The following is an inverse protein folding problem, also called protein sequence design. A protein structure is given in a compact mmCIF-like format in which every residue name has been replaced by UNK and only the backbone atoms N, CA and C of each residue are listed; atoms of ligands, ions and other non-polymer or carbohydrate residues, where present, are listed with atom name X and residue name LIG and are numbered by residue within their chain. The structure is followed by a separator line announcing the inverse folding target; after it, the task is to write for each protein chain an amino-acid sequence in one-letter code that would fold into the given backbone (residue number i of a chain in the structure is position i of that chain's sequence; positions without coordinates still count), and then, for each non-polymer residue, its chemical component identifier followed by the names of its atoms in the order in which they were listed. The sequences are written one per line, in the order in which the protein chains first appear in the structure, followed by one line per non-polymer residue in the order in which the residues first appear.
data_IF_114659931878
#
_entry.id   IF_114659931878
#
_cell.length_a   1.000
_cell.length_b   1.000
_cell.length_c   1.000
_cell.angle_alpha   90.00
_cell.angle_beta   90.00
_cell.angle_gamma   90.00
#
_symmetry.space_group_name_H-M   'P 1'
#
loop_
_entity.id
_entity.type
_entity.pdbx_description
1 polymer ?
#
# COMPACT_ATOMS: atom_id res chain seq x y z
N UNK A 1 44.46 38.69 46.16
CA UNK A 1 45.01 36.98 44.99
C UNK A 1 43.75 36.53 44.67
N UNK A 2 43.12 36.62 44.30
CA UNK A 2 41.88 35.80 43.86
C UNK A 2 40.47 36.81 43.20
N UNK A 3 40.34 36.90 41.59
CA UNK A 3 39.03 37.98 41.65
C UNK A 3 38.18 36.64 40.97
N UNK A 4 37.04 36.73 41.68
CA UNK A 4 35.81 36.23 41.00
C UNK A 4 35.53 36.38 39.47
N UNK A 5 35.46 34.88 38.67
CA UNK A 5 34.50 35.42 37.01
C UNK A 5 33.06 35.32 37.30
N UNK A 6 32.92 36.44 36.59
CA UNK A 6 31.41 36.33 36.24
C UNK A 6 30.70 35.38 36.10
N UNK A 7 29.83 35.40 35.95
CA UNK A 7 28.72 34.55 35.26
C UNK A 7 28.26 34.71 33.89
N UNK A 8 28.65 34.58 32.90
CA UNK A 8 28.50 35.02 31.57
C UNK A 8 26.86 33.73 30.88
N UNK A 9 25.98 34.32 31.05
CA UNK A 9 24.69 33.47 30.66
C UNK A 9 24.43 33.40 29.00
N UNK A 10 25.14 32.66 28.50
CA UNK A 10 25.11 32.41 26.69
C UNK A 10 23.41 32.04 26.95
N UNK A 11 22.89 32.37 25.87
CA UNK A 11 21.04 32.65 25.44
C UNK A 11 21.02 30.93 24.79
N UNK A 12 19.77 30.04 25.54
CA UNK A 12 19.27 28.23 25.17
C UNK A 12 19.18 28.51 23.55
N UNK A 13 20.15 27.58 22.87
CA UNK A 13 19.83 27.26 21.80
C UNK A 13 18.41 25.76 22.30
N UNK A 14 17.16 26.58 21.46
CA UNK A 14 16.14 25.64 21.45
C UNK A 14 16.42 24.75 20.56
N UNK A 15 16.79 23.65 20.65
CA UNK A 15 16.79 22.53 19.90
C UNK A 15 15.69 21.90 19.66
N UNK A 16 14.97 22.09 18.62
CA UNK A 16 13.60 22.14 17.94
C UNK A 16 14.27 20.29 17.60
N UNK A 17 13.55 19.21 18.07
CA UNK A 17 13.83 17.78 18.17
C UNK A 17 13.23 17.49 16.55
N UNK A 18 14.23 16.95 16.03
CA UNK A 18 14.13 16.96 14.48
C UNK A 18 12.88 15.82 14.23
N UNK A 19 11.93 15.57 15.20
CA UNK A 19 10.66 14.89 15.26
C UNK A 19 9.58 15.57 14.99
N UNK A 20 9.81 17.24 14.97
CA UNK A 20 8.53 18.08 14.54
C UNK A 20 7.53 18.51 13.00
N UNK A 21 8.68 17.80 11.79
CA UNK A 21 8.40 18.09 10.49
C UNK A 21 7.92 17.31 9.91
N UNK A 22 6.86 17.34 9.35
CA UNK A 22 5.83 17.80 8.40
C UNK A 22 4.74 16.29 8.98
N UNK A 23 3.74 16.56 9.82
CA UNK A 23 2.87 16.31 9.56
C UNK A 23 1.79 16.58 8.23
N UNK A 24 0.67 15.60 8.20
CA UNK A 24 -0.07 16.03 6.98
C UNK A 24 -1.27 16.95 7.95
N UNK A 25 -1.36 17.94 6.54
CA UNK A 25 -2.58 19.11 7.39
C UNK A 25 -3.77 18.38 6.56
N UNK A 26 -4.98 18.61 6.79
CA UNK A 26 -6.46 18.11 6.73
C UNK A 26 -6.25 18.65 5.18
N UNK A 27 -6.04 19.96 4.84
CA UNK A 27 -5.83 19.87 3.00
C UNK A 27 -5.01 19.04 2.52
N UNK A 28 -3.66 18.31 3.09
CA UNK A 28 -2.91 17.27 2.07
C UNK A 28 -3.65 16.29 2.26
N UNK A 29 -4.56 15.62 3.52
CA UNK A 29 -5.16 14.08 3.14
C UNK A 29 -6.62 14.38 2.42
N UNK A 30 -7.00 15.64 1.89
CA UNK A 30 -8.30 15.55 0.98
C UNK A 30 -7.49 15.64 -0.02
N UNK A 31 -6.44 16.03 -0.49
CA UNK A 31 -5.39 16.11 -1.82
C UNK A 31 -5.45 14.79 -2.14
N UNK A 32 -5.03 14.06 -1.23
CA UNK A 32 -4.42 12.66 -1.25
C UNK A 32 -5.43 11.63 -1.39
N UNK A 33 -6.73 11.90 -1.32
CA UNK A 33 -7.68 11.21 -1.34
C UNK A 33 -8.52 11.83 -2.72
N UNK A 34 -8.40 12.93 -3.30
CA UNK A 34 -8.71 13.02 -4.10
C UNK A 34 -7.90 12.26 -5.36
N UNK A 35 -6.54 12.27 -5.05
CA UNK A 35 -5.76 11.40 -6.16
C UNK A 35 -6.15 10.01 -5.85
N UNK A 36 -6.37 9.85 -4.61
CA UNK A 36 -7.27 7.84 -4.38
C UNK A 36 -8.13 7.67 -5.10
N UNK A 37 -8.94 8.60 -5.34
CA UNK A 37 -10.64 8.51 -6.04
C UNK A 37 -9.85 8.85 -7.95
N UNK A 38 -9.19 9.73 -8.09
CA UNK A 38 -9.14 9.79 -9.48
C UNK A 38 -7.55 10.01 -9.73
N UNK A 39 -6.85 8.82 -9.61
CA UNK A 39 -5.35 9.05 -9.83
C UNK A 39 -4.75 9.90 -10.87
N UNK A 40 -5.64 9.93 -11.92
CA UNK A 40 -4.94 10.55 -13.13
C UNK A 40 -5.74 11.89 -13.08
N UNK A 41 -6.49 12.47 -12.85
CA UNK A 41 -7.38 13.67 -13.05
C UNK A 41 -6.53 14.66 -12.94
N UNK A 42 -6.83 15.43 -14.21
CA UNK A 42 -6.62 16.80 -14.40
C UNK A 42 -5.99 17.57 -13.21
N UNK A 43 -5.29 18.46 -13.05
CA UNK A 43 -5.00 19.60 -11.94
C UNK A 43 -5.76 20.74 -12.01
N UNK A 44 -6.45 20.79 -13.48
CA UNK A 44 -8.00 21.94 -13.43
C UNK A 44 -9.17 21.15 -12.99
N UNK A 45 -9.31 19.92 -12.63
CA UNK A 45 -10.29 18.94 -11.97
C UNK A 45 -10.27 19.19 -10.85
N UNK A 46 -8.89 18.66 -10.09
CA UNK A 46 -8.53 18.59 -8.73
C UNK A 46 -8.74 19.88 -7.84
N UNK A 47 -8.11 21.01 -8.55
CA UNK A 47 -8.01 22.05 -7.70
C UNK A 47 -9.35 22.35 -6.92
N UNK A 48 -10.56 22.87 -8.10
CA UNK A 48 -11.55 23.56 -7.94
C UNK A 48 -12.49 22.80 -6.85
N UNK A 49 -11.97 21.28 -7.14
CA UNK A 49 -12.99 19.96 -6.15
C UNK A 49 -12.31 20.82 -4.81
N UNK A 50 -11.42 20.93 -4.86
CA UNK A 50 -10.61 21.31 -3.56
C UNK A 50 -11.08 23.02 -2.63
N UNK A 51 -11.27 23.58 -3.61
CA UNK A 51 -11.16 25.01 -3.45
C UNK A 51 -9.60 25.86 -3.75
N UNK A 52 -9.19 25.24 -4.78
CA UNK A 52 -7.95 26.22 -4.52
C UNK A 52 -7.06 26.11 -6.06
N UNK A 53 -7.06 26.96 -6.96
CA UNK A 53 -6.59 26.54 -8.29
C UNK A 53 -5.39 25.15 -8.61
N UNK A 54 -5.34 25.22 -9.82
CA UNK A 54 -4.81 23.44 -10.63
C UNK A 54 -3.15 24.21 -10.06
N UNK A 55 -2.83 25.07 -9.75
CA UNK A 55 -1.18 25.31 -9.82
C UNK A 55 -0.54 24.86 -8.41
N UNK A 56 -1.53 25.27 -7.57
CA UNK A 56 -1.40 25.18 -6.26
C UNK A 56 -1.55 23.92 -5.29
N UNK A 57 -3.04 23.30 -6.11
CA UNK A 57 -2.83 21.48 -6.36
C UNK A 57 -1.33 20.81 -6.51
N UNK A 58 -1.44 21.06 -7.83
CA UNK A 58 -0.02 20.52 -8.24
C UNK A 58 1.31 20.93 -7.43
N UNK A 59 1.28 21.90 -6.98
CA UNK A 59 2.70 22.17 -6.19
C UNK A 59 2.30 21.30 -4.60
N UNK A 60 1.43 21.32 -3.77
CA UNK A 60 1.31 20.77 -3.12
C UNK A 60 1.52 19.09 -3.19
N UNK A 61 0.63 18.71 -4.12
CA UNK A 61 1.17 17.38 -4.54
C UNK A 61 2.77 17.10 -4.87
N UNK A 62 3.62 17.97 -5.50
CA UNK A 62 4.60 17.69 -5.35
C UNK A 62 5.39 17.58 -3.96
N UNK A 63 4.80 18.48 -3.72
CA UNK A 63 5.34 18.91 -1.95
C UNK A 63 5.51 17.21 -1.58
N UNK A 64 4.25 17.00 -1.25
CA UNK A 64 3.99 15.87 -0.39
C UNK A 64 4.88 14.26 -0.91
N UNK A 65 4.74 14.49 -2.41
CA UNK A 65 5.76 13.51 -3.19
C UNK A 65 6.82 13.40 -2.59
N UNK A 66 7.81 14.57 -3.35
CA UNK A 66 9.20 15.19 -2.91
C UNK A 66 9.56 14.95 -1.52
N UNK A 67 8.74 14.58 -0.57
CA UNK A 67 8.86 14.50 0.96
C UNK A 67 8.51 12.98 1.30
N UNK A 68 8.33 12.24 0.26
CA UNK A 68 7.84 10.76 0.94
C UNK A 68 6.70 10.69 1.57
N UNK A 69 6.28 11.86 1.61
CA UNK A 69 4.80 11.17 2.17
C UNK A 69 3.28 10.77 1.75
N UNK A 70 3.28 10.95 0.45
CA UNK A 70 2.28 10.40 -0.80
C UNK A 70 2.99 10.07 -1.86
N UNK A 71 2.26 9.09 -2.63
CA UNK A 71 3.07 8.51 -3.41
C UNK A 71 1.70 7.79 -4.25
N UNK A 72 2.43 7.50 -5.40
CA UNK A 72 1.23 6.65 -6.52
C UNK A 72 2.35 5.21 -7.02
N UNK A 73 1.49 4.39 -7.19
CA UNK A 73 2.04 2.98 -7.59
C UNK A 73 1.03 2.48 -8.83
N UNK A 74 1.79 1.77 -9.67
CA UNK A 74 0.58 1.20 -11.13
C UNK A 74 1.17 -0.05 -11.05
N UNK A 75 0.34 -1.40 -11.19
CA UNK A 75 0.70 -2.10 -11.19
C UNK A 75 -0.35 -3.15 -12.37
N UNK A 76 -0.19 -4.25 -12.75
CA UNK A 76 -1.04 -5.32 -13.31
C UNK A 76 -1.13 -6.75 -12.74
N UNK A 77 -2.93 -6.64 -12.29
CA UNK A 77 -2.83 -7.60 -11.01
C UNK A 77 -2.90 -9.20 -12.05
N UNK A 78 -3.39 -9.25 -13.23
CA UNK A 78 -3.82 -10.28 -14.14
C UNK A 78 -2.85 -11.23 -14.19
N UNK A 79 -1.68 -11.45 -13.46
CA UNK A 79 -0.48 -12.50 -14.14
C UNK A 79 0.14 -13.00 -12.90
N UNK A 80 -0.23 -13.07 -11.39
CA UNK A 80 0.45 -13.57 -10.39
C UNK A 80 -0.66 -14.26 -9.43
N UNK A 81 -0.17 -15.63 -9.00
CA UNK A 81 -0.99 -16.29 -7.94
C UNK A 81 0.35 -15.38 -6.66
N UNK A 82 -0.94 -14.71 -5.72
CA UNK A 82 -0.24 -14.12 -4.70
C UNK A 82 -0.22 -14.72 -3.75
N UNK A 83 1.28 -14.69 -3.19
CA UNK A 83 1.50 -15.17 -1.86
C UNK A 83 1.84 -14.53 -0.69
N UNK A 84 0.63 -15.06 0.45
CA UNK A 84 0.94 -14.31 1.65
C UNK A 84 1.82 -15.35 2.53
N UNK A 85 2.79 -14.72 2.81
CA UNK A 85 3.86 -15.76 3.53
C UNK A 85 4.29 -14.85 4.72
N UNK A 86 4.05 -15.75 5.83
CA UNK A 86 4.40 -15.65 7.47
C UNK A 86 6.19 -16.12 7.47
N UNK A 87 7.65 -15.06 7.29
CA UNK A 87 8.44 -15.82 7.92
C UNK A 87 8.96 -15.28 9.20
N UNK A 88 9.57 -16.53 9.77
CA UNK A 88 9.94 -16.64 10.92
C UNK A 88 11.42 -16.53 10.92
N UNK A 89 12.22 -15.63 11.42
CA UNK A 89 13.66 -15.65 11.73
C UNK A 89 14.46 -15.54 12.48
N UNK A 90 15.64 -15.99 12.81
CA UNK A 90 16.51 -15.82 13.94
C UNK A 90 16.60 -14.51 14.69
N UNK A 91 16.96 -13.83 15.29
CA UNK A 91 16.37 -12.49 16.04
C UNK A 91 18.13 -11.87 15.17
N UNK A 92 19.02 -12.23 15.28
CA UNK A 92 20.52 -12.26 14.78
C UNK A 92 20.33 -12.21 13.59
N UNK A 93 19.65 -12.58 12.72
CA UNK A 93 19.84 -12.73 10.80
C UNK A 93 18.55 -12.01 10.53
N UNK A 94 17.77 -11.12 11.63
CA UNK A 94 16.51 -10.42 10.92
C UNK A 94 16.83 -9.51 10.03
N UNK A 95 17.61 -8.37 10.72
CA UNK A 95 18.02 -6.77 9.79
C UNK A 95 18.92 -7.92 8.43
N UNK A 96 19.22 -8.64 8.18
CA UNK A 96 20.10 -9.15 6.74
C UNK A 96 19.25 -10.09 6.14
N UNK A 97 18.11 -10.82 6.63
CA UNK A 97 17.09 -11.35 5.74
C UNK A 97 16.32 -10.14 5.07
N UNK A 98 15.65 -9.20 6.19
CA UNK A 98 14.20 -7.93 5.63
C UNK A 98 15.13 -7.32 5.09
N UNK A 99 16.40 -6.95 4.57
CA UNK A 99 17.39 -6.11 3.37
C UNK A 99 17.17 -7.19 2.38
N UNK A 100 17.15 -8.38 2.32
CA UNK A 100 17.46 -9.55 1.10
C UNK A 100 16.11 -9.41 0.60
N UNK A 101 14.95 -9.81 1.40
CA UNK A 101 13.58 -9.87 0.71
C UNK A 101 13.12 -8.66 0.53
N UNK A 102 13.06 -7.43 1.22
CA UNK A 102 13.04 -5.85 0.13
C UNK A 102 13.34 -5.48 -0.75
N UNK A 103 15.01 -6.31 -0.98
CA UNK A 103 15.19 -6.34 -2.59
C UNK A 103 14.96 -6.78 -3.29
N UNK A 104 14.08 -7.89 -3.14
CA UNK A 104 13.12 -8.83 -4.04
C UNK A 104 12.57 -8.38 -5.05
N UNK A 105 12.13 -7.71 -6.23
CA UNK A 105 11.36 -7.21 -6.65
C UNK A 105 9.54 -7.96 -7.10
N UNK A 106 9.76 -9.26 -6.85
CA UNK A 106 8.71 -9.89 -6.63
C UNK A 106 8.13 -9.74 -5.37
N UNK A 107 8.51 -9.85 -3.79
CA UNK A 107 8.06 -9.59 -2.95
C UNK A 107 7.90 -7.76 -2.81
N UNK A 108 6.48 -7.03 -2.99
CA UNK A 108 5.87 -6.40 -3.19
C UNK A 108 5.32 -5.30 -1.87
N UNK A 109 5.40 -6.01 -0.87
CA UNK A 109 5.23 -6.17 0.52
C UNK A 109 5.52 -6.36 1.41
N UNK A 110 6.27 -6.05 2.53
CA UNK A 110 6.45 -6.29 3.43
C UNK A 110 6.14 -5.33 5.25
N UNK A 111 5.60 -6.40 6.08
CA UNK A 111 5.27 -6.24 7.31
C UNK A 111 6.44 -6.36 8.12
N UNK A 112 6.91 -5.39 9.51
CA UNK A 112 7.69 -6.36 10.34
C UNK A 112 6.87 -6.36 11.25
N UNK A 113 5.91 -7.58 12.12
CA UNK A 113 5.29 -7.78 12.81
C UNK A 113 5.48 -8.09 14.32
N UNK A 114 4.83 -7.89 15.30
CA UNK A 114 5.05 -8.76 16.34
C UNK A 114 4.49 -10.35 16.22
N UNK A 115 5.35 -10.99 17.42
CA UNK A 115 4.66 -12.50 17.45
C UNK A 115 5.90 -13.60 17.35
N UNK A 116 5.08 -14.48 16.46
CA UNK A 116 6.07 -16.25 16.38
C UNK A 116 6.84 -15.51 15.04
N UNK A 117 6.24 -14.66 13.99
CA UNK A 117 6.51 -14.52 12.60
C UNK A 117 6.88 -12.97 12.86
N UNK A 118 8.15 -12.77 12.28
CA UNK A 118 8.72 -11.11 12.60
C UNK A 118 8.57 -10.49 11.11
N UNK A 119 8.08 -11.55 10.02
CA UNK A 119 7.97 -10.59 8.48
C UNK A 119 6.51 -11.17 8.07
N UNK A 120 6.17 -10.45 7.79
CA UNK A 120 4.42 -10.82 6.90
C UNK A 120 4.63 -10.21 5.69
N UNK A 121 4.89 -11.03 4.47
CA UNK A 121 5.69 -10.64 3.39
C UNK A 121 4.41 -11.01 1.80
N UNK A 122 3.91 -10.36 1.47
CA UNK A 122 3.25 -10.38 0.14
C UNK A 122 4.06 -10.45 -1.06
N UNK A 123 3.43 -11.09 -1.84
CA UNK A 123 4.57 -11.38 -3.28
C UNK A 123 3.87 -11.84 -4.44
N UNK A 124 4.33 -11.70 -5.51
CA UNK A 124 3.79 -12.22 -7.09
C UNK A 124 4.59 -13.49 -7.75
N UNK A 125 4.00 -14.17 -7.75
CA UNK A 125 4.51 -15.43 -8.63
C UNK A 125 3.74 -16.05 -10.23
N UNK A 126 3.80 -16.52 -10.87
CA UNK A 126 3.70 -16.53 -11.78
C UNK A 126 2.45 -17.92 -11.68
N UNK A 127 2.52 -18.72 -10.95
CA UNK A 127 2.23 -19.82 -11.00
C UNK A 127 2.41 -20.53 -9.64
N UNK A 128 1.61 -21.73 -8.78
CA UNK A 128 2.32 -22.32 -7.97
C UNK A 128 3.18 -23.37 -7.55
N UNK A 129 3.78 -23.50 -8.93
CA UNK A 129 5.89 -24.13 -8.73
C UNK A 129 6.20 -23.14 -8.77
N UNK A 130 6.12 -21.72 -9.38
CA UNK A 130 7.02 -20.40 -9.10
C UNK A 130 7.03 -19.83 -7.77
N UNK A 131 5.74 -20.24 -6.81
CA UNK A 131 5.52 -19.93 -5.46
C UNK A 131 6.34 -20.69 -4.61
N UNK A 132 6.13 -22.11 -4.79
CA UNK A 132 7.21 -23.11 -4.22
C UNK A 132 8.55 -23.19 -4.40
N UNK A 133 9.17 -22.56 -5.63
CA UNK A 133 10.10 -22.48 -5.83
C UNK A 133 11.06 -20.99 -4.92
N UNK A 134 10.21 -20.04 -4.85
CA UNK A 134 10.33 -19.22 -3.81
C UNK A 134 10.76 -19.04 -2.81
N UNK A 135 9.63 -19.99 -2.12
CA UNK A 135 9.20 -20.01 -0.40
C UNK A 135 10.69 -21.68 0.00
N UNK A 136 10.77 -22.32 -1.21
CA UNK A 136 11.17 -23.40 -0.53
C UNK A 136 12.50 -23.22 -0.70
N UNK A 137 12.75 -22.98 -2.26
CA UNK A 137 14.36 -22.44 -2.39
C UNK A 137 14.94 -21.07 -2.24
N UNK A 138 14.25 -19.90 -2.76
CA UNK A 138 14.92 -19.37 -2.88
C UNK A 138 14.62 -18.17 -0.99
N UNK A 139 13.76 -18.32 -0.20
CA UNK A 139 13.41 -18.06 1.23
C UNK A 139 14.07 -18.95 2.08
N UNK A 140 14.12 -20.23 1.59
CA UNK A 140 14.46 -21.58 2.40
C UNK A 140 16.35 -21.39 2.34
N UNK A 141 17.00 -20.96 1.60
CA UNK A 141 18.28 -20.28 0.89
C UNK A 141 18.83 -19.41 2.16
N UNK A 142 18.16 -18.44 2.56
CA UNK A 142 18.27 -17.36 3.09
C UNK A 142 18.79 -17.74 4.69
N UNK A 143 20.54 -17.50 5.23
CA UNK A 143 20.54 -17.76 6.18
C UNK A 143 19.66 -17.30 7.48
N UNK A 144 19.59 -17.94 8.46
CA UNK A 144 18.16 -17.52 9.63
C UNK A 144 17.05 -17.44 9.32
N UNK A 145 16.83 -18.15 8.52
CA UNK A 145 15.33 -18.13 8.03
C UNK A 145 15.09 -19.77 8.84
N UNK A 146 13.89 -19.65 9.64
CA UNK A 146 13.50 -20.88 10.59
C UNK A 146 11.94 -21.27 10.23
N UNK A 147 11.29 -20.85 10.07
CA UNK A 147 10.25 -21.37 9.29
C UNK A 147 9.42 -20.33 8.34
N UNK A 148 8.79 -20.68 6.89
CA UNK A 148 7.54 -19.99 6.65
C UNK A 148 6.49 -20.76 6.26
N UNK A 149 5.23 -19.75 6.54
CA UNK A 149 3.77 -20.24 6.52
C UNK A 149 3.61 -19.72 5.21
N UNK A 150 2.72 -20.24 4.48
CA UNK A 150 2.17 -20.06 2.77
C UNK A 150 1.07 -19.95 2.96
N UNK A 151 0.37 -18.19 2.23
CA UNK A 151 -1.18 -19.01 2.17
C UNK A 151 -1.54 -18.32 0.87
N UNK A 152 -2.04 -18.68 -0.08
CA UNK A 152 -2.43 -18.09 -1.32
C UNK A 152 -3.62 -17.84 -1.51
N UNK A 153 -3.51 -16.23 -2.15
CA UNK A 153 -5.24 -15.40 -1.81
C UNK A 153 -5.68 -15.87 -3.56
N UNK A 154 -6.95 -16.40 -3.25
CA UNK A 154 -8.04 -16.55 -4.24
C UNK A 154 -9.40 -15.65 -4.06
N UNK A 155 -9.65 -15.23 -3.57
CA UNK A 155 -10.90 -13.70 -3.68
C UNK A 155 -10.32 -12.57 -3.06
N UNK A 156 -10.09 -11.28 -3.64
CA UNK A 156 -9.65 -10.11 -3.16
C UNK A 156 -11.57 -9.52 -3.25
N UNK A 157 -11.78 -8.68 -1.56
CA UNK A 157 -13.15 -8.63 -1.17
C UNK A 157 -12.53 -6.85 -0.63
N UNK A 158 -11.66 -6.78 -0.09
CA UNK A 158 -11.21 -5.57 -0.54
C UNK A 158 -10.12 -5.08 -0.56
N UNK A 159 -9.40 -4.27 -1.57
CA UNK A 159 -7.99 -3.89 -2.09
C UNK A 159 -7.63 -3.11 -1.48
N UNK A 160 -6.13 -3.04 -1.05
CA UNK A 160 -5.46 -1.80 -1.71
C UNK A 160 -5.64 -0.74 -2.29
N UNK A 161 -6.37 -0.75 -3.43
CA UNK A 161 -6.41 0.24 -4.46
C UNK A 161 -7.57 1.22 -3.93
N UNK A 162 -8.14 0.57 -3.20
CA UNK A 162 -9.71 0.80 -2.74
C UNK A 162 -10.10 2.14 -1.39
N UNK A 163 -9.00 1.20 -0.58
CA UNK A 163 -9.01 2.43 0.54
C UNK A 163 -9.06 3.58 0.85
N UNK A 164 -9.89 4.50 0.92
CA UNK A 164 -10.11 5.85 1.43
C UNK A 164 -10.07 6.41 2.99
N UNK A 165 -9.29 7.27 2.97
CA UNK A 165 -9.01 7.99 4.81
C UNK A 165 -10.77 8.27 4.85
N UNK A 166 -11.72 9.36 3.74
CA UNK A 166 -12.65 9.48 3.61
C UNK A 166 -12.92 10.84 4.25
N UNK A 167 -11.87 11.15 3.77
CA UNK A 167 -11.98 13.31 3.77
C UNK A 167 -12.98 14.04 2.84
N UNK A 168 -12.80 13.67 1.67
CA UNK A 168 -14.02 14.75 1.16
C UNK A 168 -15.34 14.60 1.30
N UNK A 169 -16.17 15.24 1.12
CA UNK A 169 -17.63 15.04 1.19
C UNK A 169 -18.37 14.30 -0.18
N UNK A 170 -19.59 14.46 0.01
CA UNK A 170 -20.33 13.94 -1.15
C UNK A 170 -20.05 14.70 -2.34
N UNK A 171 -20.17 15.63 -1.97
CA UNK A 171 -20.52 16.82 -3.33
C UNK A 171 -18.76 16.88 -4.41
N UNK A 172 -17.79 17.10 -3.54
CA UNK A 172 -16.70 17.01 -4.14
C UNK A 172 -16.22 15.67 -4.53
N UNK A 173 -16.84 14.66 -4.07
CA UNK A 173 -16.39 13.03 -4.37
C UNK A 173 -17.22 13.17 -5.89
N UNK A 174 -18.48 13.45 -6.09
CA UNK A 174 -19.33 13.78 -7.46
C UNK A 174 -18.22 14.01 -8.51
N UNK A 175 -17.81 15.59 -8.23
CA UNK A 175 -17.11 16.29 -9.14
C UNK A 175 -15.93 15.82 -9.56
N UNK A 176 -15.20 14.76 -8.53
CA UNK A 176 -13.86 13.78 -9.17
C UNK A 176 -14.18 12.73 -10.08
N UNK A 177 -14.97 11.88 -9.75
CA UNK A 177 -15.98 10.90 -10.33
C UNK A 177 -15.90 10.98 -12.18
N UNK A 178 -16.38 12.14 -12.16
CA UNK A 178 -17.10 12.10 -13.97
C UNK A 178 -18.07 11.02 -14.48
N UNK A 179 -18.05 11.26 -15.77
CA UNK A 179 -18.94 9.87 -16.26
C UNK A 179 -17.65 8.94 -16.59
N UNK A 180 -16.76 9.28 -16.11
CA UNK A 180 -15.69 7.94 -16.48
C UNK A 180 -16.19 6.16 -15.69
N UNK A 181 -16.81 6.48 -14.74
CA UNK A 181 -17.44 5.14 -14.17
C UNK A 181 -18.13 4.58 -14.90
N UNK A 182 -18.91 4.49 -16.35
CA UNK A 182 -19.99 3.64 -16.90
C UNK A 182 -19.68 2.63 -17.55
N UNK A 183 -18.21 2.05 -18.03
CA UNK A 183 -17.98 1.65 -19.11
C UNK A 183 -16.64 0.46 -18.64
N UNK A 184 -16.73 -0.05 -17.08
CA UNK A 184 -16.41 -1.97 -17.13
C UNK A 184 -16.78 -2.85 -18.10
N UNK A 185 -16.01 -3.03 -18.75
CA UNK A 185 -16.06 -4.70 -19.24
C UNK A 185 -15.46 -4.33 -20.92
N UNK A 186 -14.43 -3.82 -21.12
CA UNK A 186 -13.81 -3.99 -22.88
C UNK A 186 -12.86 -5.28 -22.73
N UNK A 187 -13.28 -5.81 -23.50
CA UNK A 187 -12.18 -7.93 -23.53
C UNK A 187 -10.81 -6.60 -24.09
N UNK A 188 -10.13 -6.57 -23.21
CA UNK A 188 -8.25 -5.91 -24.11
C UNK A 188 -7.31 -7.29 -24.28
N UNK A 189 -7.05 -7.17 -25.78
CA UNK A 189 -5.94 -8.18 -25.80
C UNK A 189 -4.13 -7.57 -25.12
N UNK A 190 -3.55 -8.75 -24.74
CA UNK A 190 -2.52 -8.37 -24.17
C UNK A 190 -1.50 -8.34 -25.74
N UNK A 191 -0.71 -6.98 -25.24
CA UNK A 191 0.31 -6.50 -25.97
C UNK A 191 1.70 -6.39 -25.19
N UNK A 192 3.27 -6.70 -25.80
CA UNK A 192 4.02 -6.64 -25.69
C UNK A 192 4.42 -4.83 -24.87
N UNK A 193 3.63 -3.93 -25.54
CA UNK A 193 3.60 -2.63 -25.49
C UNK A 193 3.30 -2.02 -23.89
N UNK A 194 2.04 -3.03 -23.37
CA UNK A 194 1.70 -2.69 -21.98
C UNK A 194 2.60 -3.10 -21.03
N UNK A 195 3.26 -4.30 -21.19
CA UNK A 195 4.45 -4.11 -19.94
C UNK A 195 5.50 -3.07 -19.58
N UNK A 196 5.89 -2.21 -20.44
CA UNK A 196 6.70 -1.51 -20.88
C UNK A 196 5.58 -0.22 -20.09
N UNK A 197 4.34 0.33 -20.54
CA UNK A 197 3.90 1.55 -19.95
C UNK A 197 3.64 1.04 -18.54
N UNK A 198 3.29 -0.45 -18.05
CA UNK A 198 3.03 -0.22 -16.48
C UNK A 198 4.03 -0.10 -15.73
N UNK A 199 5.50 -0.76 -16.26
CA UNK A 199 6.65 -0.80 -15.65
C UNK A 199 7.11 0.89 -15.33
N UNK A 200 6.88 1.77 -16.74
CA UNK A 200 7.01 3.19 -16.97
C UNK A 200 5.93 3.85 -15.66
N UNK A 201 4.98 3.16 -15.21
CA UNK A 201 3.92 4.09 -14.53
C UNK A 201 3.87 3.55 -13.45
N UNK A 202 5.11 2.26 -13.33
CA UNK A 202 5.21 1.69 -11.51
C UNK A 202 5.38 2.68 -10.44
N UNK A 203 6.70 4.16 -10.93
CA UNK A 203 6.93 4.45 -9.74
C UNK A 203 5.87 6.24 -9.58
N UNK A 204 5.28 6.48 -10.65
CA UNK A 204 4.49 7.34 -11.17
C UNK A 204 3.56 7.14 -11.78
N UNK A 205 2.37 6.89 -11.26
CA UNK A 205 0.98 7.16 -12.14
C UNK A 205 0.84 7.85 -12.91
N UNK A 206 0.93 9.56 -12.56
CA UNK A 206 0.67 10.42 -13.27
C UNK A 206 1.29 11.12 -14.59
N UNK A 207 2.60 10.26 -14.49
CA UNK A 207 3.44 10.61 -15.63
C UNK A 207 2.56 11.03 -17.04
N UNK A 208 3.54 11.62 -17.75
CA UNK A 208 2.74 12.27 -19.47
C UNK A 208 2.68 11.42 -19.90
N UNK A 209 1.81 11.59 -20.99
CA UNK A 209 1.63 10.91 -22.35
C UNK A 209 2.76 10.87 -23.19
N UNK A 210 3.58 12.13 -23.09
CA UNK A 210 5.11 12.09 -23.33
C UNK A 210 6.13 11.65 -22.82
N UNK A 211 5.94 11.22 -21.32
CA UNK A 211 7.16 10.52 -21.22
C UNK A 211 6.77 9.26 -21.08
N UNK A 212 6.09 9.06 -20.91
CA UNK A 212 5.58 7.16 -21.12
C UNK A 212 5.56 7.13 -22.75
N UNK A 213 5.72 8.01 -23.64
CA UNK A 213 5.88 7.34 -25.01
C UNK A 213 7.65 7.73 -24.91
N UNK A 214 8.29 8.35 -24.26
CA UNK A 214 9.50 8.38 -24.57
C UNK A 214 10.36 6.88 -23.68
N UNK A 215 9.55 6.56 -22.40
CA UNK A 215 9.74 5.44 -21.75
C UNK A 215 9.54 4.07 -22.11
N UNK A 216 8.38 3.70 -23.03
CA UNK A 216 7.88 3.14 -23.54
C UNK A 216 8.41 2.33 -25.14
N UNK A 217 9.13 3.30 -25.15
CA UNK A 217 9.26 3.24 -27.18
C UNK A 217 7.90 3.45 -28.04
N UNK A 218 7.13 3.92 -27.90
CA UNK A 218 6.38 4.09 -28.46
C UNK A 218 5.63 5.47 -28.65
N UNK A 219 4.53 5.73 -29.62
CA UNK A 219 4.36 7.04 -29.66
C UNK A 219 2.84 7.29 -28.79
N UNK A 220 3.00 8.52 -28.50
CA UNK A 220 1.86 8.96 -28.01
C UNK A 220 0.49 8.61 -27.86
N UNK A 221 0.14 8.79 -29.03
CA UNK A 221 -0.84 8.11 -29.69
C UNK A 221 -1.17 6.98 -29.34
N UNK A 222 -0.21 6.12 -29.91
CA UNK A 222 -0.56 4.28 -28.91
C UNK A 222 -0.70 4.48 -27.53
N UNK A 223 0.47 4.94 -26.71
CA UNK A 223 0.23 5.12 -25.61
C UNK A 223 -1.24 5.46 -24.73
N UNK A 224 -1.78 6.53 -25.16
CA UNK A 224 -2.75 7.46 -24.79
C UNK A 224 -3.96 6.11 -25.01
N UNK A 225 -3.64 5.42 -26.55
CA UNK A 225 -5.08 4.47 -26.29
C UNK A 225 -4.50 3.24 -25.84
N UNK A 226 -3.75 2.80 -25.44
CA UNK A 226 -3.66 1.84 -25.13
C UNK A 226 -3.78 1.86 -23.09
N UNK A 227 -3.13 3.08 -22.49
CA UNK A 227 -3.50 3.02 -21.32
C UNK A 227 -5.00 3.80 -21.04
N UNK A 228 -5.67 3.87 -21.97
CA UNK A 228 -7.01 4.37 -21.83
C UNK A 228 -7.94 2.22 -22.01
N UNK A 229 -6.92 1.60 -22.77
CA UNK A 229 -7.74 0.59 -22.95
C UNK A 229 -7.49 -0.75 -21.72
N UNK A 230 -5.93 -0.34 -20.90
CA UNK A 230 -5.65 -1.02 -19.93
C UNK A 230 -6.75 -0.47 -18.44
N UNK A 231 -6.73 0.80 -18.29
CA UNK A 231 -7.41 1.12 -17.00
C UNK A 231 -9.04 0.69 -17.00
N UNK A 232 -9.65 1.13 -18.51
CA UNK A 232 -11.28 0.62 -18.57
C UNK A 232 -11.54 -1.16 -18.53
N UNK A 233 -10.05 -1.72 -19.27
CA UNK A 233 -10.15 -3.12 -18.56
C UNK A 233 -10.27 -3.63 -17.06
N UNK A 234 -9.47 -2.69 -16.39
CA UNK A 234 -9.26 -3.25 -14.75
C UNK A 234 -7.81 -3.73 -15.02
N UNK A 235 -7.17 -3.48 -15.82
CA UNK A 235 -5.39 -4.16 -16.34
C UNK A 235 -4.61 -3.92 -15.42
N UNK A 236 -4.99 -2.30 -15.82
CA UNK A 236 -3.87 -1.78 -14.88
C UNK A 236 -4.47 -0.84 -13.94
N UNK A 237 -3.93 -1.21 -12.46
CA UNK A 237 -4.56 -0.56 -11.16
C UNK A 237 -3.71 0.44 -11.26
N UNK A 238 -4.31 1.45 -10.67
CA UNK A 238 -3.47 2.91 -10.00
C UNK A 238 -4.12 3.31 -8.53
N UNK A 239 -2.85 3.22 -8.05
CA UNK A 239 -2.57 3.39 -6.25
C UNK A 239 -2.23 4.83 -5.89
N UNK A 240 -3.25 5.12 -4.87
CA UNK A 240 -2.49 6.05 -4.33
C UNK A 240 -2.27 5.29 -2.49
N UNK A 241 -1.30 5.65 -2.20
CA UNK A 241 -0.41 5.36 -0.66
C UNK A 241 0.02 6.79 0.01
N UNK A 242 0.07 6.29 0.97
CA UNK A 242 0.73 7.78 1.96
C UNK A 242 1.14 7.20 3.65
N UNK A 243 2.19 8.13 3.86
CA UNK A 243 2.92 7.77 5.34
C UNK A 243 1.99 7.83 6.09
N UNK A 244 1.44 6.76 6.35
CA UNK A 244 -0.16 6.51 7.13
C UNK A 244 0.09 6.81 9.14
N UNK A 245 1.36 6.56 9.55
CA UNK A 245 1.79 7.28 10.61
C UNK A 245 1.50 8.47 11.26
N UNK A 246 2.27 9.06 9.50
CA UNK A 246 2.06 11.02 9.97
C UNK A 246 1.16 11.30 9.61
N UNK A 247 -0.37 10.46 8.69
CA UNK A 247 -1.48 10.87 8.52
C UNK A 247 -2.28 10.44 9.21
N UNK A 248 -2.32 10.05 10.58
CA UNK A 248 -3.14 9.73 11.69
C UNK A 248 -3.57 8.09 12.08
N UNK A 249 -3.10 7.44 11.19
CA UNK A 249 -3.31 6.04 11.18
C UNK A 249 -1.94 5.20 11.87
N UNK A 250 -1.49 5.34 12.78
CA UNK A 250 -0.34 4.98 13.00
C UNK A 250 -0.17 3.48 13.69
N UNK A 251 -1.40 2.49 13.64
CA UNK A 251 -1.59 1.29 14.26
C UNK A 251 -1.90 0.63 12.62
N UNK A 252 -1.78 -0.56 12.23
CA UNK A 252 -2.07 -1.48 11.37
C UNK A 252 -2.16 -2.95 12.25
N UNK A 253 -2.86 -3.62 11.69
CA UNK A 253 -3.35 -5.09 12.61
C UNK A 253 -3.88 -5.60 11.67
N UNK A 254 -3.26 -6.95 11.91
CA UNK A 254 -3.44 -8.15 10.77
C UNK A 254 -3.85 -9.55 11.75
N UNK A 255 -5.36 -9.49 10.90
CA UNK A 255 -6.54 -11.00 11.96
C UNK A 255 -5.74 -11.78 10.29
N UNK A 256 -5.89 -13.04 10.94
CA UNK A 256 -5.52 -14.13 9.87
C UNK A 256 -6.77 -15.25 11.05
N UNK A 257 -8.21 -15.60 9.65
CA UNK A 257 -9.13 -16.17 10.26
C UNK A 257 -9.46 -16.94 9.90
N UNK A 258 -10.65 -17.93 10.58
CA UNK A 258 -11.05 -18.88 9.58
C UNK A 258 -12.95 -18.46 9.82
N UNK A 259 -13.39 -18.67 8.65
CA UNK A 259 -14.71 -18.61 8.68
C UNK A 259 -15.69 -19.71 7.62
N UNK A 260 -16.79 -20.03 7.96
CA UNK A 260 -17.00 -21.17 6.99
C UNK A 260 -16.68 -20.61 5.35
N UNK A 261 -16.84 -21.33 4.29
CA UNK A 261 -16.34 -20.66 2.84
C UNK A 261 -17.71 -20.48 2.51
N UNK A 262 -19.46 -20.17 3.00
CA UNK A 262 -20.29 -20.24 2.22
C UNK A 262 -20.63 -18.81 3.10
N UNK A 263 -20.16 -18.00 4.02
CA UNK A 263 -20.23 -16.99 4.31
C UNK A 263 -19.01 -15.82 3.99
N UNK A 264 -17.98 -16.20 3.52
CA UNK A 264 -16.89 -15.49 3.15
C UNK A 264 -17.31 -13.91 2.26
N UNK A 265 -17.94 -14.63 1.28
CA UNK A 265 -18.67 -13.30 0.56
C UNK A 265 -19.45 -12.39 0.97
N UNK A 266 -20.25 -12.91 1.98
CA UNK A 266 -21.10 -11.98 3.04
C UNK A 266 -19.94 -10.82 3.89
N UNK A 267 -19.08 -11.56 4.29
CA UNK A 267 -18.52 -11.26 5.31
C UNK A 267 -17.85 -9.95 4.67
N UNK A 268 -17.05 -10.20 3.18
CA UNK A 268 -16.50 -9.45 2.41
C UNK A 268 -17.62 -8.14 1.65
N UNK A 269 -18.48 -8.05 1.55
CA UNK A 269 -19.70 -7.33 1.55
C UNK A 269 -19.84 -6.56 2.85
N UNK A 270 -19.78 -6.55 3.89
CA UNK A 270 -20.11 -5.98 5.01
C UNK A 270 -18.70 -5.49 5.65
N UNK A 271 -17.74 -6.12 5.03
CA UNK A 271 -16.28 -5.26 5.51
C UNK A 271 -15.83 -4.35 4.89
N UNK A 272 -16.23 -4.52 3.23
CA UNK A 272 -16.26 -3.34 2.31
C UNK A 272 -16.76 -1.83 2.83
N UNK A 273 -17.66 -2.01 3.74
CA UNK A 273 -18.18 -0.81 4.57
C UNK A 273 -17.31 0.11 5.73
N UNK A 274 -16.55 -0.87 5.40
CA UNK A 274 -16.25 -0.18 7.18
C UNK A 274 -15.06 0.44 6.71
N UNK A 275 -14.37 1.32 7.05
CA UNK A 275 -13.49 2.66 7.06
C UNK A 275 -12.24 2.22 7.29
N UNK A 276 -11.84 1.52 8.72
CA UNK A 276 -11.03 0.76 8.80
C UNK A 276 -9.81 -0.40 8.03
N UNK A 277 -10.59 -0.82 6.99
CA UNK A 277 -10.85 -2.39 6.44
C UNK A 277 -9.82 -1.76 5.41
N UNK A 278 -8.78 -1.96 5.21
CA UNK A 278 -7.53 -1.75 4.21
C UNK A 278 -7.46 -2.81 3.31
N UNK A 279 -7.35 -4.31 3.73
CA UNK A 279 -7.50 -5.41 2.51
C UNK A 279 -8.34 -6.38 3.36
N UNK A 280 -9.14 -6.85 2.62
CA UNK A 280 -9.82 -8.38 2.94
C UNK A 280 -9.56 -9.78 1.74
N UNK A 281 -9.08 -10.74 2.11
CA UNK A 281 -8.96 -11.38 1.32
C UNK A 281 -9.22 -12.91 1.69
N UNK A 282 -9.90 -13.98 1.08
CA UNK A 282 -10.07 -15.23 1.05
C UNK A 282 -8.51 -15.62 0.88
N UNK A 283 -8.28 -16.61 1.63
CA UNK A 283 -6.81 -17.51 1.20
C UNK A 283 -6.90 -18.95 1.40
N UNK A 284 -5.98 -19.47 0.88
CA UNK A 284 -6.01 -20.93 1.24
C UNK A 284 -4.50 -21.55 1.45
N UNK A 285 -3.93 -22.28 2.77
CA UNK A 285 -2.65 -22.56 3.32
C UNK A 285 -2.80 -22.36 4.23
N UNK A 286 -2.78 -23.33 5.04
CA UNK A 286 -2.75 -23.27 6.79
C UNK A 286 -4.07 -22.56 7.32
N UNK A 287 -3.95 -22.51 8.97
CA UNK A 287 -4.96 -22.86 9.31
C UNK A 287 -5.99 -21.43 9.38
N UNK A 288 -5.91 -21.13 8.83
CA UNK A 288 -6.70 -19.45 8.25
C UNK A 288 -7.14 -19.48 7.05
N UNK A 289 -8.29 -19.46 5.92
CA UNK A 289 -8.99 -18.63 5.15
C UNK A 289 -9.51 -17.17 4.59
N UNK A 290 -8.71 -16.82 5.72
CA UNK A 290 -9.23 -14.99 5.80
C UNK A 290 -7.96 -14.51 6.06
N UNK A 291 -7.71 -13.47 5.61
CA UNK A 291 -6.69 -12.43 5.65
C UNK A 291 -7.79 -10.93 5.33
N UNK A 292 -7.35 -10.40 7.36
CA UNK A 292 -7.98 -8.68 7.54
C UNK A 292 -6.63 -7.86 7.91
N UNK A 293 -6.71 -7.32 7.02
CA UNK A 293 -5.74 -5.95 7.80
C UNK A 293 -6.81 -4.61 7.79
N UNK A 294 -6.59 -3.92 8.54
CA UNK A 294 -6.79 -2.53 9.39
C UNK A 294 -6.42 -1.61 9.83
N UNK A 295 -6.58 -0.08 9.47
CA UNK A 295 -5.65 0.59 9.85
C UNK A 295 -6.81 1.42 11.35
N UNK A 296 -5.94 1.89 12.25
CA UNK A 296 -6.48 2.52 13.29
C UNK A 296 -5.86 3.58 13.98
N UNK A 297 -6.55 4.61 14.86
CA UNK A 297 -5.69 5.54 15.09
C UNK A 297 -5.14 5.22 16.42
N UNK A 298 -5.26 4.11 17.48
CA UNK A 298 -4.75 3.99 18.30
C UNK A 298 -4.70 2.21 18.79
N UNK A 299 -3.96 1.58 19.50
CA UNK A 299 -3.56 0.54 19.60
C UNK A 299 -4.92 -0.19 20.58
N UNK A 300 -5.76 0.28 21.06
CA UNK A 300 -6.92 -0.01 22.10
C UNK A 300 -8.42 -0.02 21.05
N UNK A 301 -8.35 0.58 20.32
CA UNK A 301 -9.64 0.67 18.88
C UNK A 301 -9.11 -0.98 18.24
N UNK A 302 -7.92 -1.96 18.55
CA UNK A 302 -7.81 -3.08 18.27
C UNK A 302 -8.98 -4.24 18.84
N UNK A 303 -9.04 -3.81 19.91
CA UNK A 303 -9.99 -4.90 20.61
C UNK A 303 -11.18 -4.59 20.13
N UNK A 304 -11.54 -2.96 20.26
CA UNK A 304 -13.21 -2.85 19.84
C UNK A 304 -13.53 -3.00 18.47
N UNK A 305 -12.36 -3.23 17.85
CA UNK A 305 -12.64 -3.88 15.91
C UNK A 305 -12.95 -4.69 16.41
N UNK A 306 -12.04 -6.09 16.58
CA UNK A 306 -12.42 -7.04 17.19
C UNK A 306 -13.36 -7.36 17.33
N UNK A 307 -13.91 -6.77 18.77
CA UNK A 307 -15.04 -7.22 19.41
C UNK A 307 -16.53 -6.53 18.61
N UNK A 308 -16.26 -5.78 17.42
CA UNK A 308 -17.24 -5.65 16.55
C UNK A 308 -17.15 -6.55 14.88
N UNK A 309 -15.59 -7.23 14.85
CA UNK A 309 -15.82 -8.44 14.22
C UNK A 309 -16.66 -9.75 14.21
N UNK A 310 -16.12 -9.98 15.86
CA UNK A 310 -16.77 -11.48 16.33
C UNK A 310 -18.40 -10.87 16.72
N UNK A 311 -18.63 -9.69 16.78
CA UNK A 311 -20.53 -9.78 16.58
C UNK A 311 -21.13 -9.59 15.48
N UNK A 312 -20.32 -9.13 14.16
CA UNK A 312 -21.17 -8.92 12.96
C UNK A 312 -21.00 -10.31 12.44
N UNK A 313 -19.96 -11.38 12.63
CA UNK A 313 -19.89 -12.38 12.16
C UNK A 313 -19.48 -13.71 13.61
N UNK A 314 -20.57 -14.20 14.38
CA UNK A 314 -20.06 -15.40 15.44
C UNK A 314 -19.32 -16.46 15.20
N UNK A 315 -19.34 -16.59 13.63
CA UNK A 315 -18.36 -18.09 13.11
C UNK A 315 -17.33 -17.79 12.88
N UNK A 316 -16.87 -16.59 12.50
CA UNK A 316 -15.37 -16.07 12.54
C UNK A 316 -14.70 -16.46 13.82
N UNK A 317 -13.31 -17.24 13.15
CA UNK A 317 -12.77 -18.04 14.48
C UNK A 317 -11.28 -16.89 14.18
N UNK A 318 -10.80 -15.89 14.78
CA UNK A 318 -9.22 -15.34 14.83
C UNK A 318 -8.85 -16.12 15.42
N UNK A 319 -7.70 -16.42 14.34
CA UNK A 319 -6.29 -17.63 14.47
C UNK A 319 -5.05 -16.65 15.17
N UNK A 320 -5.02 -15.82 14.41
CA UNK A 320 -3.82 -14.98 14.80
C UNK A 320 -4.16 -13.54 14.85
N UNK A 321 -2.97 -13.01 15.70
CA UNK A 321 -3.33 -11.31 16.01
C UNK A 321 -1.84 -10.84 15.71
N UNK A 322 -1.68 -10.17 14.52
CA UNK A 322 -0.38 -9.46 14.37
C UNK A 322 -0.53 -8.18 14.46
N UNK A 323 0.36 -7.57 15.23
CA UNK A 323 0.64 -6.00 14.98
C UNK A 323 1.80 -5.67 14.24
N UNK A 324 1.63 -4.80 13.08
CA UNK A 324 2.70 -3.95 12.27
C UNK A 324 3.13 -3.38 13.42
N UNK A 325 4.81 -3.59 13.74
CA UNK A 325 6.09 -2.35 14.34
C UNK A 325 6.54 -1.51 13.34
N UNK A 326 6.61 -1.92 11.95
CA UNK A 326 6.96 -0.99 10.51
C UNK A 326 6.40 -1.96 9.62
N UNK A 327 6.17 -0.66 8.74
CA UNK A 327 5.74 -1.22 7.27
C UNK A 327 7.58 -0.74 6.23
N UNK A 328 8.30 -2.01 5.84
CA UNK A 328 9.01 -2.08 5.46
C UNK A 328 9.14 -1.52 3.99
N UNK A 329 8.48 -2.53 3.64
CA UNK A 329 7.61 -2.14 1.95
C UNK A 329 6.73 -2.12 1.80
N UNK A 330 6.10 -1.11 0.59
CA UNK A 330 4.60 -1.04 0.44
C UNK A 330 4.32 -1.07 -1.18
N UNK A 331 3.99 -1.67 -1.66
CA UNK A 331 3.70 -1.79 -3.26
C UNK A 331 4.38 -1.50 -3.56
N UNK A 332 5.99 -2.43 -4.12
CA UNK A 332 7.01 -1.71 -4.17
C UNK A 332 7.74 -0.47 -3.84
N UNK A 333 7.70 0.03 -3.04
CA UNK A 333 8.05 1.45 -2.35
C UNK A 333 8.59 1.09 -1.15
N UNK A 334 10.11 1.17 -1.03
CA UNK A 334 10.69 0.89 0.62
C UNK A 334 9.87 2.25 1.54
N UNK A 335 10.30 2.05 2.43
CA UNK A 335 10.04 3.01 3.60
C UNK A 335 10.90 3.32 4.77
N UNK A 336 10.89 4.66 5.02
CA UNK A 336 11.71 4.56 5.97
C UNK A 336 10.93 4.53 7.88
N UNK A 337 11.68 4.86 8.72
CA UNK A 337 10.99 4.63 9.74
C UNK A 337 10.42 5.52 10.19
N UNK A 338 9.67 6.02 10.06
CA UNK A 338 8.56 7.24 9.91
C UNK A 338 7.36 6.86 8.56
N UNK A 339 8.02 5.87 7.96
CA UNK A 339 6.94 5.24 6.77
C UNK A 339 6.54 6.09 5.57
N UNK A 340 7.81 6.78 5.42
CA UNK A 340 7.78 7.74 4.19
C UNK A 340 8.97 7.26 3.36
N UNK A 341 8.00 7.27 1.49
CA UNK A 341 8.72 6.46 0.62
C UNK A 341 9.94 7.09 0.24
N UNK A 342 10.79 6.41 0.38
CA UNK A 342 12.31 6.67 0.16
C UNK A 342 12.63 5.99 -1.51
N UNK A 343 12.51 4.98 -1.61
CA UNK A 343 13.46 3.96 -2.81
C UNK A 343 11.95 3.37 -3.29
N UNK A 344 11.79 3.18 -4.85
CA UNK A 344 11.01 2.75 -5.54
C UNK A 344 11.32 0.99 -5.75
N UNK A 345 10.98 -0.16 -5.58
CA UNK A 345 11.17 -1.49 -6.37
C UNK A 345 10.02 -1.69 -7.40
N UNK A 346 10.77 -2.14 -8.79
CA UNK A 346 9.48 -2.37 -9.23
C UNK A 346 9.28 -3.33 -9.51
N UNK A 347 7.43 -3.53 -9.36
CA UNK A 347 6.47 -5.29 -8.99
C UNK A 347 7.31 -5.95 -10.29
N UNK A 348 7.41 -7.09 -10.06
CA UNK A 348 7.81 -8.09 -10.97
C UNK A 348 7.17 -9.23 -10.27
N UNK A 349 6.97 -10.64 -11.61
CA UNK A 349 6.50 -11.90 -10.75
C UNK A 349 7.55 -12.73 -10.88
N UNK A 350 7.56 -13.71 -9.60
CA UNK A 350 8.50 -14.49 -9.95
C UNK A 350 8.10 -15.87 -10.55
N UNK A 351 9.29 -16.34 -11.29
CA UNK A 351 8.81 -17.33 -12.24
C UNK A 351 9.69 -18.05 -12.83
#
# INVERSE_FOLDING_TARGET
MGKEPQSSSAPGATGQSPHAAARFSEWDLNLVNAIQISPRAPWSRIGPALGVDAATAARHWHRLTAAGLAWTTAYAPEYAVIGWIQLRCRPEALAQVSERVCRCPSVYSIESTGGGYQLDLTMAAADLAALDDFTVRWLGSLPGVAATRVAVGLDMYVEGADWRPGALDRDERARLTGDDDRERRLRSVRRKTDIQIVAALGADARLSLSELAAASGASETTVRRRLAELLASGRLVLRCDMARQLAGWPILIIYRAQLPAEQLRDLGAAVAKWKEIRLCTATFGGDSNLIIVAWLHTAQEAIEFETRLSRAFPRLRITDRQISLRTIKRMGWILDGLGRAVEHMPIRIWT
#
